data_IF_697925257900
#
_entry.id   IF_697925257900
#
_cell.length_a   1.000
_cell.length_b   1.000
_cell.length_c   1.000
_cell.angle_alpha   90.00
_cell.angle_beta   90.00
_cell.angle_gamma   90.00
#
_symmetry.space_group_name_H-M   'P 1'
#
loop_
_entity.id
_entity.type
_entity.pdbx_description
1 polymer ?
#
# COMPACT_ATOMS: atom_id res chain seq x y z
N UNK A 1 -12.11 7.94 -30.82
CA UNK A 1 -11.39 7.20 -30.67
C UNK A 1 -11.19 7.49 -28.72
N UNK A 2 -10.15 6.75 -28.27
CA UNK A 2 -10.05 7.18 -26.87
C UNK A 2 -8.97 8.33 -26.46
N UNK A 3 -8.77 8.88 -27.43
CA UNK A 3 -8.26 10.16 -27.75
C UNK A 3 -9.12 11.53 -27.94
N UNK A 4 -9.78 11.10 -28.75
CA UNK A 4 -11.42 12.05 -28.66
C UNK A 4 -12.03 12.42 -27.57
N UNK A 5 -12.09 11.82 -26.47
CA UNK A 5 -13.54 11.29 -25.56
C UNK A 5 -12.69 12.73 -24.54
N UNK A 6 -13.43 13.62 -23.91
CA UNK A 6 -13.44 14.72 -23.35
C UNK A 6 -12.98 14.44 -21.89
N UNK A 7 -13.78 13.60 -21.13
CA UNK A 7 -13.57 13.00 -19.78
C UNK A 7 -11.62 12.20 -19.73
N UNK A 8 -10.85 12.25 -20.67
CA UNK A 8 -9.45 12.32 -20.45
C UNK A 8 -8.96 13.16 -20.95
N UNK A 9 -9.35 14.66 -20.78
CA UNK A 9 -8.60 15.78 -20.96
C UNK A 9 -8.15 16.37 -19.24
N UNK A 10 -7.24 16.67 -19.13
CA UNK A 10 -6.50 16.80 -18.08
C UNK A 10 -6.76 18.31 -17.88
N UNK A 11 -7.62 18.81 -16.98
CA UNK A 11 -7.76 20.65 -17.00
C UNK A 11 -7.22 21.03 -15.38
N UNK A 12 -7.29 20.17 -14.31
CA UNK A 12 -6.68 20.27 -13.06
C UNK A 12 -6.37 19.07 -12.64
N UNK A 13 -4.88 19.67 -11.86
CA UNK A 13 -3.94 19.10 -11.53
C UNK A 13 -4.36 17.97 -10.15
N UNK A 14 -4.35 16.77 -10.01
CA UNK A 14 -4.45 15.84 -8.87
C UNK A 14 -3.86 16.33 -7.46
N UNK A 15 -3.74 15.79 -6.54
CA UNK A 15 -3.43 16.11 -5.03
C UNK A 15 -1.94 15.15 -5.23
N UNK A 16 -0.80 15.96 -4.94
CA UNK A 16 0.64 15.26 -4.84
C UNK A 16 1.27 15.89 -4.02
N UNK A 17 2.18 15.30 -3.84
CA UNK A 17 3.26 15.65 -2.51
C UNK A 17 4.38 14.58 -2.66
N UNK A 18 5.44 14.91 -2.46
CA UNK A 18 6.79 14.81 -2.96
C UNK A 18 8.06 15.04 -1.30
N UNK A 19 8.79 13.91 -1.41
CA UNK A 19 10.38 14.56 -0.19
C UNK A 19 11.37 15.65 -1.41
N UNK A 20 11.63 16.01 -0.26
CA UNK A 20 12.98 17.16 -0.75
C UNK A 20 13.84 16.65 0.10
N UNK A 21 13.89 16.73 1.63
CA UNK A 21 14.81 16.06 2.42
C UNK A 21 14.17 14.81 3.10
N UNK A 22 14.87 14.40 2.91
CA UNK A 22 16.72 13.77 2.71
C UNK A 22 16.61 13.87 1.29
N UNK A 23 17.45 14.03 0.64
CA UNK A 23 18.17 14.29 -0.42
C UNK A 23 18.33 12.71 -0.93
N UNK A 24 18.04 12.84 -2.71
CA UNK A 24 19.04 11.00 -2.80
C UNK A 24 20.58 11.21 -2.68
N UNK A 25 20.80 9.82 -1.80
CA UNK A 25 22.58 10.00 -1.74
C UNK A 25 22.49 10.77 -0.59
N UNK A 26 22.04 11.28 0.35
CA UNK A 26 22.02 12.15 1.54
C UNK A 26 22.48 10.95 2.51
N UNK A 27 23.16 11.16 3.75
CA UNK A 27 23.82 10.44 4.33
C UNK A 27 23.53 11.12 5.97
N UNK A 28 22.77 10.32 6.69
CA UNK A 28 22.36 10.94 8.52
C UNK A 28 23.53 10.29 9.26
N UNK A 29 24.69 10.56 9.62
CA UNK A 29 25.69 9.68 10.99
C UNK A 29 24.79 8.91 12.13
N UNK A 30 24.88 7.96 12.25
CA UNK A 30 24.43 7.70 13.82
C UNK A 30 25.52 7.37 14.77
N UNK A 31 25.41 8.05 15.76
CA UNK A 31 25.68 8.48 16.66
C UNK A 31 25.19 7.82 18.31
N UNK A 32 26.06 7.53 18.96
CA UNK A 32 25.16 7.18 20.34
C UNK A 32 24.31 8.29 21.18
N UNK A 33 24.70 9.72 20.80
CA UNK A 33 24.38 10.95 21.22
C UNK A 33 22.99 11.29 20.12
N UNK A 34 22.87 10.84 19.02
CA UNK A 34 21.57 11.16 17.68
C UNK A 34 20.69 10.40 18.03
N UNK A 35 21.17 8.74 18.90
CA UNK A 35 20.03 7.95 19.28
C UNK A 35 19.36 8.59 20.33
N UNK A 36 19.91 9.24 21.35
CA UNK A 36 19.75 9.85 22.61
C UNK A 36 18.53 10.83 22.86
N UNK A 37 18.54 11.64 21.71
CA UNK A 37 17.56 12.41 21.38
C UNK A 37 17.80 13.61 20.11
N UNK A 38 18.85 13.10 19.37
CA UNK A 38 18.40 14.10 17.94
C UNK A 38 17.48 13.88 17.09
N UNK A 39 16.91 14.89 16.38
CA UNK A 39 16.03 14.71 15.42
C UNK A 39 16.36 15.05 14.27
N UNK A 40 15.85 14.53 12.95
CA UNK A 40 16.29 14.59 11.98
C UNK A 40 15.02 15.66 10.68
N UNK A 41 15.00 16.52 10.37
CA UNK A 41 13.91 17.23 9.95
C UNK A 41 13.32 17.00 8.21
N UNK A 42 12.73 15.92 8.35
CA UNK A 42 12.24 15.38 6.70
C UNK A 42 10.88 16.83 6.28
N UNK A 43 11.40 17.03 5.32
CA UNK A 43 10.83 18.21 4.23
C UNK A 43 10.88 17.68 2.99
N UNK A 44 9.49 18.91 2.65
CA UNK A 44 9.01 18.74 1.03
C UNK A 44 7.41 19.19 1.01
N UNK A 45 7.35 19.14 -0.75
CA UNK A 45 6.14 20.20 -1.18
C UNK A 45 4.62 19.22 -1.14
N UNK A 46 3.59 19.82 -1.42
CA UNK A 46 2.71 18.93 -1.66
C UNK A 46 1.94 20.67 -2.51
N UNK A 47 1.04 19.36 -3.14
CA UNK A 47 0.03 20.71 -4.15
C UNK A 47 -0.93 20.27 -4.33
N UNK A 48 -2.11 20.50 -5.00
CA UNK A 48 -3.70 20.46 -5.48
C UNK A 48 -4.07 21.36 -7.01
N UNK A 49 -4.65 20.51 -7.38
CA UNK A 49 -5.09 21.72 -8.87
C UNK A 49 -6.46 22.44 -8.37
N UNK A 50 -6.67 23.28 -9.56
CA UNK A 50 -8.17 23.54 -9.21
C UNK A 50 -8.14 25.41 -7.93
N UNK A 51 -6.90 25.42 -7.59
CA UNK A 51 -6.91 26.40 -6.19
C UNK A 51 -7.30 25.43 -4.96
N UNK A 52 -7.64 24.42 -4.84
CA UNK A 52 -7.49 23.60 -3.67
C UNK A 52 -6.15 23.84 -3.20
N UNK A 53 -6.79 24.12 -1.08
CA UNK A 53 -5.38 24.06 -0.45
C UNK A 53 -4.82 22.56 0.50
N UNK A 54 -4.05 22.57 0.19
CA UNK A 54 -3.61 21.20 1.25
C UNK A 54 -3.78 21.46 2.52
N UNK A 55 -4.67 20.63 2.88
CA UNK A 55 -5.01 20.65 4.24
C UNK A 55 -4.04 20.13 5.34
N UNK A 56 -3.59 19.16 4.85
CA UNK A 56 -2.58 18.16 5.59
C UNK A 56 -1.89 17.42 4.82
N UNK A 57 -0.90 17.20 5.35
CA UNK A 57 0.75 16.24 4.88
C UNK A 57 1.05 15.09 6.27
N UNK A 58 1.07 14.09 5.65
CA UNK A 58 1.15 12.70 6.58
C UNK A 58 3.09 12.02 6.00
N UNK A 59 3.58 11.99 7.09
CA UNK A 59 4.41 10.77 6.95
C UNK A 59 4.08 9.10 7.45
N UNK A 60 4.78 8.62 7.04
CA UNK A 60 5.03 6.78 7.28
C UNK A 60 6.18 6.19 7.54
N UNK A 61 6.35 5.57 8.77
CA UNK A 61 7.83 5.50 8.81
C UNK A 61 7.52 3.35 8.93
N UNK A 62 6.84 3.17 8.44
CA UNK A 62 6.28 1.74 8.29
C UNK A 62 5.65 1.13 7.67
N UNK A 63 5.90 2.42 6.49
CA UNK A 63 5.46 1.53 4.71
C UNK A 63 3.87 1.91 4.25
N UNK A 64 3.09 2.63 4.77
CA UNK A 64 2.07 3.36 4.90
C UNK A 64 1.06 2.89 5.66
N UNK A 65 1.48 1.81 7.02
CA UNK A 65 0.64 0.93 7.95
C UNK A 65 -0.07 2.24 8.65
N UNK A 66 0.76 3.05 9.75
CA UNK A 66 0.35 4.12 10.26
C UNK A 66 1.14 5.54 9.56
N UNK A 67 0.44 6.55 10.04
CA UNK A 67 0.62 7.69 9.84
C UNK A 67 0.28 9.20 10.75
N UNK A 68 1.54 9.85 10.26
CA UNK A 68 1.54 10.97 11.92
C UNK A 68 1.58 12.42 10.77
N UNK A 69 1.43 12.92 11.41
CA UNK A 69 0.68 14.49 10.80
C UNK A 69 1.91 15.14 11.45
N UNK A 70 1.64 16.41 9.86
CA UNK A 70 3.08 17.27 10.14
C UNK A 70 2.81 18.75 9.96
N UNK A 71 3.91 19.40 10.32
CA UNK A 71 3.19 21.13 9.43
C UNK A 71 3.40 21.64 8.23
N UNK A 72 2.20 22.22 8.12
CA UNK A 72 1.83 22.26 6.72
C UNK A 72 1.63 24.03 6.33
N UNK A 73 2.67 24.65 5.63
CA UNK A 73 2.74 25.76 5.60
C UNK A 73 2.38 26.31 4.33
N UNK A 74 2.35 27.64 3.99
CA UNK A 74 1.34 28.21 3.02
C UNK A 74 2.16 29.12 2.93
N UNK A 75 3.75 29.25 2.00
CA UNK A 75 4.27 30.76 1.92
C UNK A 75 3.34 31.70 1.13
N UNK A 76 2.43 31.81 0.35
CA UNK A 76 1.29 32.63 -0.45
C UNK A 76 0.26 32.24 0.29
N UNK A 77 -0.46 34.28 0.46
CA UNK A 77 -1.39 34.03 0.77
C UNK A 77 -2.15 33.59 -0.30
N UNK A 78 -3.80 33.14 0.45
CA UNK A 78 -4.97 33.03 -1.15
C UNK A 78 -5.12 34.44 -1.89
N UNK A 79 -5.53 34.08 -2.94
CA UNK A 79 -6.53 34.72 -3.55
C UNK A 79 -7.47 35.22 -2.70
N UNK A 80 -7.81 36.49 -2.98
CA UNK A 80 -9.98 36.73 -2.52
C UNK A 80 -10.55 36.14 -2.22
N UNK A 81 -10.53 34.79 -3.23
CA UNK A 81 -11.55 33.96 -3.46
C UNK A 81 -11.33 32.88 -2.26
N UNK A 82 -10.31 32.53 -1.59
CA UNK A 82 -9.51 31.74 -0.98
C UNK A 82 -8.85 30.61 -1.51
N UNK A 83 -8.43 30.57 -3.03
CA UNK A 83 -7.48 29.80 -3.79
C UNK A 83 -6.46 30.02 -3.85
N UNK A 84 -5.50 28.36 -3.53
CA UNK A 84 -4.44 28.10 -3.04
C UNK A 84 -3.72 27.73 -4.61
N UNK A 85 -3.37 28.71 -5.30
CA UNK A 85 -2.25 28.41 -6.84
C UNK A 85 -0.98 28.08 -6.32
N UNK A 86 0.19 28.46 -5.32
CA UNK A 86 0.97 27.86 -5.51
C UNK A 86 1.46 26.54 -3.78
N UNK A 87 1.91 25.81 -4.62
CA UNK A 87 1.96 24.22 -3.51
C UNK A 87 2.61 25.05 -2.29
N UNK A 88 1.87 24.32 -1.14
CA UNK A 88 2.23 24.40 0.71
C UNK A 88 3.67 23.57 0.27
N UNK A 89 4.51 23.91 1.58
CA UNK A 89 5.93 23.07 2.13
C UNK A 89 5.18 22.40 3.26
N UNK A 90 6.22 21.42 3.69
CA UNK A 90 5.46 20.01 5.00
C UNK A 90 7.30 19.98 5.78
N UNK A 91 6.89 20.12 6.56
CA UNK A 91 8.38 19.35 7.47
C UNK A 91 7.87 18.61 8.68
N UNK A 92 8.50 17.31 8.80
CA UNK A 92 8.71 17.00 10.26
C UNK A 92 9.93 16.70 11.06
N UNK A 93 9.71 16.68 12.16
CA UNK A 93 10.93 16.39 12.79
C UNK A 93 10.95 15.24 13.80
N UNK A 94 11.75 13.95 13.46
CA UNK A 94 11.42 12.73 13.04
C UNK A 94 12.95 12.41 13.93
N UNK A 95 12.51 11.66 15.69
CA UNK A 95 13.72 11.20 16.19
C UNK A 95 14.53 10.09 15.03
N UNK A 96 16.45 10.24 15.38
CA UNK A 96 17.21 9.37 14.59
C UNK A 96 17.08 7.59 14.68
N UNK A 97 16.69 7.68 15.71
CA UNK A 97 16.57 6.40 16.29
C UNK A 97 14.91 5.37 15.95
N UNK A 98 13.86 6.47 15.50
CA UNK A 98 12.86 6.35 15.04
C UNK A 98 13.65 5.58 13.46
N UNK A 99 14.32 6.81 12.60
CA UNK A 99 14.71 6.92 11.18
C UNK A 99 15.40 5.53 11.29
N UNK A 100 16.52 4.71 12.09
CA UNK A 100 17.07 3.70 12.47
C UNK A 100 16.40 2.63 11.74
N UNK A 101 15.26 2.29 13.10
CA UNK A 101 14.32 1.09 12.74
C UNK A 101 13.02 1.36 11.19
N UNK A 102 13.73 2.04 10.62
CA UNK A 102 12.65 2.52 9.15
C UNK A 102 13.36 1.61 8.22
N UNK A 103 12.42 1.17 7.23
CA UNK A 103 12.84 0.42 5.78
C UNK A 103 12.50 1.78 5.05
N UNK A 104 11.66 2.56 5.03
CA UNK A 104 11.19 3.51 4.22
C UNK A 104 10.57 4.61 4.91
N UNK A 105 11.02 5.89 4.45
CA UNK A 105 9.76 7.17 4.87
C UNK A 105 8.56 7.53 3.37
N UNK A 106 7.44 7.56 3.55
CA UNK A 106 6.07 7.45 2.97
C UNK A 106 5.85 9.05 3.35
N UNK A 107 5.06 9.78 2.02
CA UNK A 107 4.86 11.00 2.15
C UNK A 107 3.86 10.79 1.32
N UNK A 108 2.32 11.64 1.79
CA UNK A 108 0.77 11.64 1.27
C UNK A 108 0.85 13.05 1.82
N UNK A 109 -0.42 13.49 1.02
CA UNK A 109 -1.17 14.86 1.01
C UNK A 109 -2.84 14.84 0.81
N UNK A 110 -3.59 15.74 2.02
CA UNK A 110 -5.17 15.77 1.53
C UNK A 110 -5.15 17.11 0.83
N UNK A 111 -6.25 17.35 0.46
CA UNK A 111 -6.73 18.81 -0.26
C UNK A 111 -8.48 18.96 0.76
N UNK A 112 -8.42 20.60 0.32
CA UNK A 112 -9.61 21.14 1.57
C UNK A 112 -10.87 20.00 0.77
N UNK A 113 -10.49 19.17 -0.36
CA UNK A 113 -11.88 18.21 -1.06
C UNK A 113 -11.78 16.92 -0.34
N UNK A 114 -10.72 16.43 0.82
CA UNK A 114 -10.54 15.23 1.52
C UNK A 114 -10.14 14.30 -0.20
N UNK A 115 -9.77 14.59 -0.85
CA UNK A 115 -8.57 13.96 -1.74
C UNK A 115 -7.47 14.19 -1.35
N UNK A 116 -7.01 12.26 -1.43
CA UNK A 116 -5.66 12.04 -1.04
C UNK A 116 -4.89 10.63 -2.37
N UNK A 117 -3.79 10.47 -1.89
CA UNK A 117 -3.60 9.67 -2.86
C UNK A 117 -3.37 8.21 -2.69
N UNK A 118 -2.83 7.99 -3.85
CA UNK A 118 -3.16 6.07 -4.00
C UNK A 118 -2.00 5.35 -3.41
N UNK A 119 -1.90 4.53 -2.62
CA UNK A 119 -0.54 3.69 -1.90
C UNK A 119 0.00 3.07 -3.39
N UNK A 120 -0.65 3.12 -4.54
CA UNK A 120 0.28 2.17 -5.76
C UNK A 120 0.16 3.17 -6.93
N UNK A 121 0.83 2.91 -7.97
CA UNK A 121 0.73 3.61 -8.85
C UNK A 121 -0.69 3.04 -10.01
N UNK A 122 -1.14 3.93 -9.93
CA UNK A 122 -2.12 3.90 -11.06
C UNK A 122 -1.26 4.48 -12.38
N UNK A 123 -1.28 3.30 -13.31
CA UNK A 123 -0.10 3.35 -14.77
C UNK A 123 -1.29 3.93 -15.45
N UNK A 124 -0.82 4.85 -16.45
CA UNK A 124 -1.22 5.25 -17.77
C UNK A 124 -1.16 5.13 -18.65
N UNK A 125 -1.19 5.02 -20.10
CA UNK A 125 -0.31 5.14 -21.39
C UNK A 125 1.04 6.39 -21.83
N UNK A 126 0.48 7.58 -21.10
CA UNK A 126 1.19 9.15 -21.27
C UNK A 126 2.09 8.71 -19.98
N UNK A 127 2.42 8.12 -18.80
CA UNK A 127 2.78 8.59 -17.83
C UNK A 127 2.46 9.65 -16.69
N UNK A 128 0.95 10.76 -17.32
CA UNK A 128 0.46 11.60 -16.90
C UNK A 128 0.03 11.54 -15.11
N UNK A 129 0.44 12.78 -14.44
CA UNK A 129 -0.64 12.47 -13.46
C UNK A 129 -0.04 11.71 -12.25
N UNK A 130 0.79 11.52 -12.48
CA UNK A 130 1.70 10.02 -10.90
C UNK A 130 1.56 10.55 -10.04
N UNK A 131 0.44 10.45 -8.60
CA UNK A 131 0.51 11.07 -7.67
C UNK A 131 0.39 9.78 -6.69
N UNK A 132 1.00 8.81 -6.74
CA UNK A 132 1.07 7.85 -5.18
C UNK A 132 1.81 8.13 -4.23
N UNK A 133 1.75 7.56 -3.12
CA UNK A 133 2.62 7.91 -2.16
C UNK A 133 3.79 8.18 -2.36
N UNK A 134 4.78 8.93 -2.05
CA UNK A 134 5.83 9.17 -2.42
C UNK A 134 6.88 8.22 -1.65
N UNK A 135 7.44 7.44 -1.89
CA UNK A 135 8.60 6.76 -0.73
C UNK A 135 10.13 6.90 -1.05
N UNK A 136 10.80 7.11 -0.44
CA UNK A 136 12.14 7.30 0.11
C UNK A 136 13.01 5.94 1.02
N UNK A 137 13.40 5.13 0.00
CA UNK A 137 14.28 3.95 0.78
C UNK A 137 15.52 4.55 1.74
N UNK A 138 15.56 3.91 3.02
CA UNK A 138 16.55 3.76 3.67
C UNK A 138 17.47 2.72 3.72
N UNK A 139 18.55 2.75 3.63
CA UNK A 139 19.86 1.90 3.59
C UNK A 139 20.82 2.03 4.63
N UNK A 140 20.98 1.19 4.93
CA UNK A 140 21.91 0.73 6.67
C UNK A 140 23.33 0.67 6.08
N UNK A 141 24.66 1.55 6.55
CA UNK A 141 26.05 1.27 6.16
C UNK A 141 25.79 1.20 8.00
N UNK A 142 27.48 0.13 8.08
CA UNK A 142 27.96 -0.66 8.85
C UNK A 142 29.10 -0.63 9.29
N UNK A 143 29.70 0.19 10.47
CA UNK A 143 31.20 0.00 10.94
C UNK A 143 31.33 -0.78 12.15
N UNK A 144 32.29 -1.43 12.41
CA UNK A 144 32.62 -2.30 13.32
C UNK A 144 31.15 -3.24 14.09
N UNK A 145 30.44 -3.62 12.89
CA UNK A 145 29.40 -4.54 13.11
C UNK A 145 28.54 -3.48 13.80
N UNK A 146 28.26 -2.33 14.12
CA UNK A 146 27.04 -1.53 14.35
C UNK A 146 26.86 -0.65 13.23
N UNK A 147 25.51 -0.22 12.77
CA UNK A 147 25.13 0.91 12.22
C UNK A 147 25.66 2.26 12.08
N UNK A 148 26.43 2.80 11.86
CA UNK A 148 27.69 3.81 11.39
C UNK A 148 26.28 4.91 10.71
N UNK A 149 25.48 4.50 9.78
CA UNK A 149 25.11 5.96 8.74
C UNK A 149 23.99 5.13 7.96
N UNK A 150 23.01 6.30 7.74
CA UNK A 150 21.73 6.04 7.24
C UNK A 150 21.64 6.62 5.59
N UNK A 151 21.57 6.04 4.80
CA UNK A 151 21.51 6.58 3.37
C UNK A 151 20.07 6.69 2.60
N UNK A 152 19.77 7.74 2.59
CA UNK A 152 18.76 7.70 1.83
C UNK A 152 18.28 7.67 -0.04
N UNK A 153 17.58 6.90 -0.47
CA UNK A 153 17.25 6.96 -1.73
C UNK A 153 15.87 7.32 -2.18
N UNK A 154 15.80 8.35 -3.03
CA UNK A 154 14.97 8.14 -3.79
C UNK A 154 14.54 7.20 -4.91
N UNK A 155 13.00 7.33 -5.43
CA UNK A 155 12.19 6.59 -6.21
C UNK A 155 13.16 6.35 -7.35
N UNK A 156 13.21 7.54 -8.52
CA UNK A 156 14.16 7.45 -9.51
C UNK A 156 15.19 9.50 -9.64
N UNK A 157 15.47 9.20 -10.43
CA UNK A 157 17.02 9.95 -10.72
C UNK A 157 16.36 10.79 -11.49
N UNK A 158 16.64 12.37 -11.74
CA UNK A 158 15.76 13.44 -12.58
C UNK A 158 16.71 13.24 -14.08
N UNK A 159 15.81 12.90 -15.53
CA UNK A 159 15.64 12.64 -16.59
C UNK A 159 16.55 11.58 -16.55
N UNK A 160 17.65 11.39 -17.38
CA UNK A 160 17.91 10.21 -17.65
C UNK A 160 19.11 9.43 -17.02
N UNK A 161 19.26 9.94 -15.68
CA UNK A 161 20.85 9.99 -14.79
C UNK A 161 20.18 8.24 -13.96
N UNK A 162 21.19 7.47 -13.70
CA UNK A 162 20.80 6.25 -13.69
C UNK A 162 20.54 6.61 -11.10
N UNK A 163 20.18 6.00 -11.63
CA UNK A 163 19.70 6.35 -9.72
C UNK A 163 18.14 5.53 -9.22
N UNK A 164 18.09 5.37 -7.56
CA UNK A 164 16.79 5.24 -7.80
C UNK A 164 15.91 3.84 -6.83
N UNK A 165 15.99 3.51 -6.21
CA UNK A 165 15.23 1.92 -5.84
C UNK A 165 14.80 1.52 -6.68
N UNK A 166 13.73 2.29 -7.53
CA UNK A 166 13.14 1.33 -8.84
C UNK A 166 14.11 0.95 -9.48
N UNK A 167 15.23 1.33 -10.22
CA UNK A 167 15.61 0.39 -11.13
C UNK A 167 16.57 -0.65 -10.55
N UNK A 168 17.11 -1.10 -9.44
CA UNK A 168 17.39 -2.09 -8.89
C UNK A 168 16.17 -3.26 -8.56
N UNK A 169 15.25 -2.67 -8.68
CA UNK A 169 13.43 -3.63 -8.25
C UNK A 169 13.11 -3.87 -10.09
N UNK A 170 12.91 -3.15 -10.86
CA UNK A 170 12.74 -3.31 -12.20
C UNK A 170 13.90 -4.52 -12.84
N UNK A 171 15.40 -4.41 -12.25
CA UNK A 171 16.40 -5.13 -12.89
C UNK A 171 16.37 -6.52 -12.15
N UNK A 172 15.93 -6.85 -10.81
CA UNK A 172 15.28 -7.49 -10.14
C UNK A 172 14.16 -8.31 -10.74
N UNK A 173 13.13 -7.70 -10.77
CA UNK A 173 11.98 -8.06 -11.73
C UNK A 173 11.84 -8.51 -13.11
N UNK A 174 12.59 -8.12 -13.73
CA UNK A 174 13.99 -8.45 -15.03
C UNK A 174 13.90 -9.84 -15.38
N UNK A 175 15.00 -10.16 -14.15
CA UNK A 175 16.19 -11.19 -14.28
C UNK A 175 15.27 -12.23 -13.13
N UNK A 176 14.47 -12.35 -12.22
CA UNK A 176 13.40 -13.22 -12.11
C UNK A 176 12.05 -13.72 -12.99
N UNK A 177 12.48 -13.07 -14.58
CA UNK A 177 11.42 -13.69 -15.29
C UNK A 177 12.70 -14.49 -16.53
N UNK A 178 12.86 -15.62 -15.87
CA UNK A 178 13.88 -16.61 -16.21
C UNK A 178 13.27 -17.64 -17.70
N UNK A 179 13.84 -18.30 -18.41
CA UNK A 179 13.52 -18.66 -19.95
C UNK A 179 12.76 -19.53 -19.95
N UNK A 180 11.81 -19.85 -18.91
CA UNK A 180 10.46 -20.81 -18.69
C UNK A 180 9.13 -20.38 -19.60
N UNK A 181 9.30 -19.13 -19.70
CA UNK A 181 8.34 -18.09 -19.65
C UNK A 181 8.50 -18.02 -21.49
N UNK A 182 9.40 -18.55 -21.87
CA UNK A 182 9.83 -17.53 -23.11
C UNK A 182 9.37 -18.52 -24.44
N UNK A 183 9.00 -19.90 -23.66
CA UNK A 183 8.89 -21.26 -24.08
C UNK A 183 7.31 -21.84 -24.41
N UNK A 184 6.30 -20.91 -23.76
CA UNK A 184 4.98 -20.79 -23.83
C UNK A 184 4.65 -19.69 -25.07
N UNK A 185 5.25 -18.59 -25.38
CA UNK A 185 5.31 -17.67 -26.48
C UNK A 185 5.77 -18.18 -27.99
N UNK A 186 6.64 -18.92 -27.48
CA UNK A 186 7.01 -19.76 -28.98
C UNK A 186 5.72 -20.63 -29.57
N UNK A 187 4.94 -21.38 -28.63
CA UNK A 187 3.75 -22.03 -28.84
C UNK A 187 2.59 -21.25 -29.51
N UNK A 188 2.56 -19.93 -29.06
CA UNK A 188 1.14 -18.93 -29.56
C UNK A 188 1.69 -18.45 -31.37
N UNK A 189 3.03 -18.18 -31.78
CA UNK A 189 3.52 -18.38 -33.24
C UNK A 189 3.06 -19.33 -34.10
N UNK A 190 3.06 -20.33 -33.70
CA UNK A 190 2.43 -21.39 -34.70
C UNK A 190 1.54 -21.56 -35.61
N UNK A 191 0.55 -20.52 -35.31
CA UNK A 191 -1.23 -20.64 -35.87
C UNK A 191 -0.68 -19.71 -37.14
N UNK A 192 -0.29 -20.66 -38.37
CA UNK A 192 0.09 -19.84 -39.41
C UNK A 192 -0.88 -18.63 -40.10
N UNK A 193 -1.10 -17.89 -40.46
CA UNK A 193 -1.86 -16.60 -40.72
C UNK A 193 -2.47 -16.81 -42.22
N UNK A 194 -3.67 -17.63 -42.94
CA UNK A 194 -3.91 -17.31 -43.92
C UNK A 194 -4.71 -15.89 -44.28
N UNK A 195 -4.06 -14.87 -44.58
CA UNK A 195 -3.80 -13.70 -45.64
C UNK A 195 -4.91 -13.88 -46.66
N UNK A 196 -6.35 -12.99 -46.67
CA UNK A 196 -7.21 -12.98 -47.09
C UNK A 196 -7.18 -11.39 -46.99
N UNK A 197 -6.82 -10.56 -48.16
CA UNK A 197 -7.26 -9.34 -48.73
C UNK A 197 -7.60 -9.64 -49.62
N UNK A 198 -9.37 -9.14 -50.13
CA UNK A 198 -10.10 -8.86 -50.70
C UNK A 198 -10.60 -7.77 -51.30
N UNK A 199 -10.39 -6.21 -51.77
CA UNK A 199 -10.83 -5.33 -52.41
C UNK A 199 -12.45 -6.06 -52.90
N UNK A 200 -13.52 -4.62 -53.04
CA UNK A 200 -14.42 -4.42 -53.37
C UNK A 200 -15.46 -3.53 -52.85
N UNK A 201 -14.92 -2.07 -53.11
CA UNK A 201 -15.69 -1.17 -54.34
C UNK A 201 -16.93 -0.71 -53.60
N UNK A 202 -17.07 0.61 -53.73
CA UNK A 202 -18.24 1.69 -53.90
C UNK A 202 -19.29 1.52 -54.75
N UNK A 203 -20.35 2.42 -54.20
CA UNK A 203 -21.64 2.66 -55.28
C UNK A 203 -22.84 2.11 -55.64
N UNK A 204 -24.09 2.99 -55.63
CA UNK A 204 -25.06 3.84 -54.89
C UNK A 204 -26.40 3.45 -54.64
N UNK A 205 -27.39 4.28 -53.79
CA UNK A 205 -28.23 4.56 -53.79
C UNK A 205 -29.66 3.88 -54.22
N UNK A 206 -30.94 3.35 -53.25
CA UNK A 206 -32.21 4.36 -53.87
C UNK A 206 -33.11 4.76 -52.53
N UNK A 207 -33.57 5.65 -52.60
CA UNK A 207 -34.49 6.00 -52.05
C UNK A 207 -35.93 5.88 -52.30
N UNK A 208 -36.94 5.95 -51.03
CA UNK A 208 -38.18 6.53 -51.28
C UNK A 208 -38.75 6.50 -50.30
N UNK A 209 -39.06 7.53 -49.16
CA UNK A 209 -40.37 8.49 -49.41
C UNK A 209 -41.49 8.30 -49.00
N UNK A 210 -42.80 8.03 -47.84
CA UNK A 210 -42.49 9.78 -47.62
C UNK A 210 -43.66 9.30 -46.23
N UNK A 211 -43.68 10.53 -45.31
CA UNK A 211 -44.23 11.52 -44.01
C UNK A 211 -45.61 10.78 -43.31
N UNK A 212 -46.08 11.33 -42.31
CA UNK A 212 -46.24 12.09 -41.69
C UNK A 212 -46.17 12.87 -40.06
N UNK A 213 -46.05 13.82 -39.62
CA UNK A 213 -46.11 13.99 -38.53
C UNK A 213 -46.88 13.55 -37.21
N UNK A 214 -46.83 13.65 -36.06
CA UNK A 214 -47.31 14.40 -34.75
C UNK A 214 -46.30 13.84 -33.29
N UNK A 215 -46.33 14.78 -32.65
CA UNK A 215 -45.74 15.01 -31.64
C UNK A 215 -46.58 14.31 -30.04
N UNK A 216 -45.88 13.59 -29.05
CA UNK A 216 -46.71 13.67 -28.04
C UNK A 216 -45.59 13.15 -26.95
N UNK A 217 -45.29 13.75 -25.57
CA UNK A 217 -44.88 13.85 -24.34
C UNK A 217 -43.84 12.33 -23.68
N UNK A 218 -42.95 12.21 -22.49
CA UNK A 218 -42.66 11.25 -22.33
C UNK A 218 -43.71 10.83 -21.33
N UNK A 219 -43.59 9.45 -20.49
CA UNK A 219 -44.40 8.80 -19.13
C UNK A 219 -43.32 9.01 -18.29
N UNK A 220 -43.58 9.32 -17.20
CA UNK A 220 -43.77 9.90 -15.71
C UNK A 220 -43.46 8.73 -14.65
N UNK A 221 -42.75 8.18 -14.33
CA UNK A 221 -42.51 7.08 -13.11
C UNK A 221 -42.93 7.38 -11.63
N UNK A 222 -44.00 6.71 -11.13
CA UNK A 222 -44.08 7.34 -9.78
C UNK A 222 -43.29 7.08 -8.52
N UNK A 223 -43.75 7.86 -7.46
CA UNK A 223 -42.63 7.72 -6.43
C UNK A 223 -42.83 6.64 -5.41
N UNK A 224 -41.73 6.12 -4.62
CA UNK A 224 -41.37 4.72 -3.59
C UNK A 224 -42.69 5.02 -2.56
N UNK A 225 -43.23 3.86 -2.31
CA UNK A 225 -43.69 3.18 -1.27
C UNK A 225 -42.49 2.49 -0.32
N UNK A 226 -43.13 2.97 0.94
CA UNK A 226 -41.92 2.43 2.23
C UNK A 226 -42.71 1.20 2.76
N UNK A 227 -42.43 0.28 3.37
CA UNK A 227 -42.82 -0.07 4.61
C UNK A 227 -42.01 -1.22 4.84
N UNK A 228 -41.46 -1.46 6.49
CA UNK A 228 -41.10 -2.75 6.98
C UNK A 228 -41.87 -3.69 6.78
N UNK A 229 -41.13 -5.39 6.77
CA UNK A 229 -41.65 -6.40 7.15
C UNK A 229 -40.94 -6.88 7.76
N UNK A 230 -40.69 -7.42 9.11
CA UNK A 230 -40.01 -8.37 9.81
C UNK A 230 -40.48 -9.75 9.59
N UNK A 231 -40.04 -10.74 9.33
CA UNK A 231 -40.25 -12.25 9.53
C UNK A 231 -38.75 -12.98 9.43
N UNK A 232 -39.13 -13.70 11.38
CA UNK A 232 -37.94 -14.44 11.86
C UNK A 232 -38.22 -15.29 11.93
N UNK A 233 -37.38 -16.44 11.29
CA UNK A 233 -37.00 -17.26 11.87
C UNK A 233 -36.14 -18.64 11.13
N UNK A 234 -35.25 -18.67 11.02
CA UNK A 234 -34.47 -19.96 10.49
C UNK A 234 -33.63 -20.14 10.90
N UNK A 235 -33.13 -21.07 12.09
CA UNK A 235 -31.91 -21.59 12.55
C UNK A 235 -31.06 -22.29 11.96
N UNK A 236 -30.38 -21.70 11.72
CA UNK A 236 -29.00 -22.32 10.64
C UNK A 236 -28.42 -23.64 11.20
N UNK A 237 -28.34 -24.40 10.13
CA UNK A 237 -27.84 -25.85 10.80
C UNK A 237 -26.63 -25.64 11.74
N UNK A 238 -25.91 -26.45 12.41
CA UNK A 238 -24.57 -26.39 12.92
C UNK A 238 -23.74 -26.71 11.77
N UNK A 239 -22.41 -25.92 12.29
CA UNK A 239 -21.94 -25.95 11.18
C UNK A 239 -20.39 -27.13 11.23
N UNK A 240 -19.88 -27.59 10.08
CA UNK A 240 -19.15 -28.70 10.02
C UNK A 240 -18.02 -28.73 10.52
N UNK A 241 -17.67 -29.71 11.13
CA UNK A 241 -16.45 -29.55 12.59
C UNK A 241 -14.98 -28.66 12.14
N UNK A 242 -14.22 -28.24 12.69
CA UNK A 242 -13.30 -27.54 12.50
C UNK A 242 -12.65 -29.08 12.47
N UNK A 243 -11.22 -28.77 11.52
CA UNK A 243 -10.16 -29.40 11.43
C UNK A 243 -9.39 -29.55 12.96
N UNK A 244 -8.97 -30.59 13.16
CA UNK A 244 -8.03 -30.65 14.46
C UNK A 244 -6.78 -29.57 14.46
N UNK A 245 -6.66 -29.07 15.96
CA UNK A 245 -5.96 -28.23 16.07
C UNK A 245 -4.33 -28.69 16.00
N UNK A 246 -3.62 -27.93 15.13
CA UNK A 246 -2.16 -29.44 15.08
C UNK A 246 -1.33 -28.77 16.31
N UNK A 247 -0.72 -29.77 16.74
CA UNK A 247 -0.09 -29.39 17.72
C UNK A 247 1.63 -29.44 17.29
N UNK A 248 2.29 -28.11 17.03
CA UNK A 248 3.34 -27.45 16.99
C UNK A 248 3.84 -26.12 15.61
N UNK A 249 4.27 -25.57 15.51
CA UNK A 249 4.42 -24.84 15.24
C UNK A 249 4.63 -24.68 13.63
N UNK A 250 4.22 -24.27 12.76
CA UNK A 250 3.88 -24.55 10.62
C UNK A 250 4.83 -23.52 10.42
N UNK A 251 6.08 -24.14 9.63
CA UNK A 251 6.85 -22.98 9.04
C UNK A 251 6.29 -22.77 7.38
N UNK A 252 7.03 -21.87 7.10
CA UNK A 252 7.04 -21.11 6.20
C UNK A 252 6.65 -21.85 4.99
N UNK A 253 7.72 -22.94 5.12
CA UNK A 253 7.78 -23.86 4.08
C UNK A 253 7.09 -25.21 3.75
N UNK A 254 6.32 -25.37 5.09
CA UNK A 254 4.72 -26.36 5.23
C UNK A 254 3.72 -25.36 4.81
N UNK A 255 3.45 -24.14 5.11
CA UNK A 255 2.51 -23.06 5.05
C UNK A 255 2.56 -23.21 2.81
N UNK A 256 3.55 -23.22 2.68
CA UNK A 256 3.56 -22.67 1.16
C UNK A 256 3.13 -24.26 -0.13
N UNK A 257 2.73 -25.13 0.44
CA UNK A 257 2.54 -26.82 0.12
C UNK A 257 0.96 -26.44 0.06
N UNK A 258 0.09 -25.29 0.81
CA UNK A 258 -1.14 -25.39 0.73
C UNK A 258 -2.00 -24.02 0.26
N UNK A 259 -1.43 -24.80 -1.21
CA UNK A 259 -1.99 -23.62 -2.29
C UNK A 259 -3.10 -23.76 -2.81
N UNK A 260 -4.02 -25.06 -2.85
CA UNK A 260 -5.38 -25.47 -3.71
C UNK A 260 -6.37 -25.35 -2.90
N UNK A 261 -7.40 -25.03 -3.93
CA UNK A 261 -8.91 -24.75 -3.28
C UNK A 261 -9.26 -25.80 -2.76
N UNK A 262 -8.57 -26.72 -2.86
CA UNK A 262 -9.28 -27.86 -1.68
C UNK A 262 -8.76 -28.33 -0.57
N UNK A 263 -7.48 -27.27 -0.23
CA UNK A 263 -6.42 -27.12 0.85
C UNK A 263 -5.81 -26.12 1.31
N UNK A 264 -6.28 -25.06 1.30
CA UNK A 264 -5.89 -23.77 1.48
C UNK A 264 -5.63 -23.00 2.66
N UNK A 265 -4.22 -22.71 2.33
CA UNK A 265 -3.77 -22.58 3.96
C UNK A 265 -3.53 -20.75 3.92
N UNK A 266 -3.08 -19.96 4.60
CA UNK A 266 -2.75 -18.66 5.22
C UNK A 266 -2.90 -18.12 6.36
N UNK A 267 -1.43 -17.52 6.46
CA UNK A 267 -0.71 -16.96 7.40
C UNK A 267 -1.36 -15.37 7.64
N UNK A 268 -1.66 -14.98 8.70
CA UNK A 268 -2.75 -13.66 9.25
C UNK A 268 -1.73 -13.02 10.43
N UNK A 269 -0.62 -12.24 10.87
CA UNK A 269 -0.47 -11.97 11.90
C UNK A 269 0.35 -13.06 12.95
N UNK A 270 1.00 -13.64 12.35
CA UNK A 270 1.58 -15.13 12.87
C UNK A 270 0.82 -15.84 13.17
N UNK A 271 -0.21 -16.09 13.05
CA UNK A 271 -1.66 -17.32 13.05
C UNK A 271 -1.45 -18.26 11.73
N UNK A 272 -1.63 -19.36 11.71
CA UNK A 272 -1.97 -19.33 10.49
C UNK A 272 -3.58 -20.13 10.48
N UNK A 273 -4.16 -20.35 9.23
CA UNK A 273 -5.82 -20.73 8.83
C UNK A 273 -5.61 -21.66 7.81
N UNK A 274 -6.28 -22.83 7.64
CA UNK A 274 -7.05 -23.59 7.20
C UNK A 274 -8.47 -23.28 6.39
N UNK A 275 -8.53 -22.46 5.03
CA UNK A 275 -9.79 -22.30 4.86
C UNK A 275 -10.64 -22.86 4.18
N UNK A 276 -11.49 -23.89 4.46
CA UNK A 276 -12.57 -24.82 3.54
C UNK A 276 -13.40 -24.34 2.17
N UNK A 277 -13.24 -25.36 1.79
CA UNK A 277 -13.93 -25.17 0.38
C UNK A 277 -15.26 -24.59 0.40
N UNK A 278 -16.19 -25.10 0.93
CA UNK A 278 -17.31 -24.45 1.30
C UNK A 278 -16.95 -22.83 1.71
N UNK A 279 -15.96 -22.46 2.36
CA UNK A 279 -15.98 -21.05 2.86
C UNK A 279 -15.73 -20.08 1.51
N UNK A 280 -14.86 -20.60 0.36
CA UNK A 280 -14.17 -19.59 -0.75
C UNK A 280 -15.36 -19.17 -1.34
N UNK A 281 -16.49 -20.33 -1.34
CA UNK A 281 -17.52 -19.65 -2.05
C UNK A 281 -18.45 -18.64 -1.71
N UNK A 282 -18.45 -18.56 -0.25
CA UNK A 282 -19.14 -18.01 0.51
C UNK A 282 -18.34 -16.41 0.87
N UNK A 283 -17.25 -16.66 0.57
CA UNK A 283 -16.36 -15.28 0.90
C UNK A 283 -16.77 -14.10 -0.01
N UNK A 284 -17.41 -12.82 0.63
CA UNK A 284 -17.59 -11.39 0.18
C UNK A 284 -16.77 -11.19 -1.10
N UNK A 285 -15.49 -11.49 -0.70
CA UNK A 285 -14.19 -10.74 -1.83
C UNK A 285 -14.17 -12.36 -2.89
N UNK A 286 -15.38 -12.98 -3.00
CA UNK A 286 -14.78 -14.49 -3.78
C UNK A 286 -13.66 -15.42 -3.47
N UNK A 287 -13.43 -16.34 -4.02
CA UNK A 287 -12.41 -17.42 -3.58
C UNK A 287 -11.06 -17.46 -4.35
N UNK A 288 -11.22 -16.55 -5.56
CA UNK A 288 -10.22 -15.86 -5.53
C UNK A 288 -9.31 -15.20 -5.25
N UNK A 289 -9.62 -14.10 -4.99
CA UNK A 289 -8.79 -13.45 -3.45
C UNK A 289 -8.18 -14.27 -2.71
N UNK A 290 -8.73 -15.41 -1.85
CA UNK A 290 -7.63 -16.15 -0.95
C UNK A 290 -7.22 -16.76 -1.67
N UNK A 291 -7.36 -17.66 -2.91
CA UNK A 291 -6.42 -18.40 -3.40
C UNK A 291 -5.14 -18.08 -4.26
N UNK A 292 -5.89 -16.26 -4.55
CA UNK A 292 -4.07 -15.84 -4.90
C UNK A 292 -3.30 -15.97 -3.90
N UNK A 293 -3.61 -15.85 -2.26
CA UNK A 293 -2.40 -15.48 -1.21
C UNK A 293 -2.00 -17.01 -0.76
N UNK A 294 -2.89 -17.98 -0.66
CA UNK A 294 -2.88 -19.12 -0.74
C UNK A 294 -1.18 -19.65 -0.72
N UNK A 295 -1.01 -20.35 0.56
CA UNK A 295 0.35 -20.47 1.17
C UNK A 295 1.33 -19.89 1.32
N UNK A 296 0.73 -18.29 1.55
CA UNK A 296 2.05 -17.10 1.73
C UNK A 296 1.61 -16.79 3.23
N UNK A 297 2.21 -15.61 3.98
CA UNK A 297 1.70 -14.78 4.95
C UNK A 297 0.64 -13.04 4.29
N UNK A 298 -0.71 -13.52 4.49
CA UNK A 298 -1.60 -12.95 3.92
C UNK A 298 -1.92 -11.71 4.44
N UNK A 299 -0.59 -11.40 5.50
CA UNK A 299 -1.49 -10.98 6.65
C UNK A 299 -1.49 -9.05 5.93
N UNK A 300 -0.30 -8.51 5.06
CA UNK A 300 -0.64 -7.15 4.27
C UNK A 300 -2.01 -7.51 3.60
N UNK A 301 -2.37 -8.40 2.74
CA UNK A 301 -3.53 -8.28 1.95
C UNK A 301 -4.53 -8.53 2.62
N UNK A 302 -5.11 -8.99 3.73
CA UNK A 302 -6.05 -9.35 4.63
C UNK A 302 -6.07 -7.65 5.45
N UNK A 303 -5.45 -7.11 5.82
CA UNK A 303 -5.44 -5.74 6.09
C UNK A 303 -5.79 -4.66 5.38
N UNK A 304 -5.13 -4.57 4.32
CA UNK A 304 -5.22 -3.91 3.33
C UNK A 304 -7.03 -4.00 2.25
N UNK A 305 -7.61 -4.72 3.05
CA UNK A 305 -9.11 -4.90 2.31
C UNK A 305 -9.65 -4.61 3.55
N UNK A 306 -9.82 -4.57 4.58
CA UNK A 306 -10.30 -3.82 5.47
C UNK A 306 -11.72 -4.37 6.26
N UNK A 307 -10.96 -6.15 6.63
CA UNK A 307 -12.12 -6.88 7.14
C UNK A 307 -12.45 -6.28 8.35
N UNK A 308 -14.01 -6.47 8.83
CA UNK A 308 -14.66 -5.73 9.98
C UNK A 308 -15.15 -7.19 11.01
N UNK A 309 -15.10 -6.74 12.15
CA UNK A 309 -15.10 -7.56 13.09
C UNK A 309 -15.95 -8.64 12.53
N UNK A 310 -17.10 -8.97 11.91
CA UNK A 310 -17.46 -10.14 11.77
C UNK A 310 -16.68 -10.98 10.90
N UNK A 311 -15.84 -10.37 10.29
CA UNK A 311 -14.68 -11.70 9.06
C UNK A 311 -14.01 -12.02 10.43
N UNK A 312 -13.42 -11.01 11.15
CA UNK A 312 -12.66 -11.24 12.09
C UNK A 312 -12.55 -12.18 13.28
N UNK A 313 -14.08 -12.74 13.68
CA UNK A 313 -14.54 -13.69 14.04
C UNK A 313 -14.85 -15.19 13.69
N UNK A 314 -15.33 -14.95 12.24
CA UNK A 314 -15.21 -15.93 11.46
C UNK A 314 -13.40 -16.70 11.01
N UNK A 315 -12.99 -15.89 10.71
CA UNK A 315 -11.54 -16.26 10.49
C UNK A 315 -10.71 -16.80 11.58
N UNK A 316 -10.89 -16.78 13.11
CA UNK A 316 -10.58 -17.62 14.51
C UNK A 316 -10.86 -18.77 14.24
N UNK A 317 -11.82 -19.28 13.66
CA UNK A 317 -13.03 -20.49 13.38
C UNK A 317 -11.95 -21.69 12.36
N UNK A 318 -10.99 -21.18 11.95
CA UNK A 318 -10.30 -21.55 11.06
C UNK A 318 -8.53 -21.49 11.40
N UNK A 319 -8.30 -21.33 12.63
CA UNK A 319 -7.29 -21.27 13.03
C UNK A 319 -6.28 -22.45 13.32
N UNK A 320 -5.49 -23.07 12.85
CA UNK A 320 -5.01 -24.46 12.61
C UNK A 320 -3.44 -24.71 13.50
N UNK A 321 -3.29 -23.61 13.38
CA UNK A 321 -1.55 -23.42 14.28
C UNK A 321 -1.28 -21.80 14.10
N UNK A 322 0.17 -21.67 14.85
CA UNK A 322 1.26 -20.48 14.50
C UNK A 322 2.45 -20.67 13.84
N UNK A 323 2.44 -19.52 13.00
CA UNK A 323 3.94 -19.26 12.28
C UNK A 323 5.08 -18.73 12.84
N UNK A 324 5.75 -19.18 13.86
CA UNK A 324 6.89 -18.64 14.41
C UNK A 324 7.52 -17.47 13.30
N UNK A 325 7.76 -17.16 14.36
CA UNK A 325 8.52 -15.59 13.68
C UNK A 325 10.05 -15.93 14.07
N UNK A 326 11.00 -16.43 12.99
CA UNK A 326 12.55 -16.12 13.26
C UNK A 326 12.86 -15.30 14.15
N UNK A 327 13.16 -15.37 15.46
CA UNK A 327 13.86 -14.13 16.51
C UNK A 327 14.13 -12.63 15.45
N UNK A 328 13.62 -12.08 15.36
CA UNK A 328 14.74 -10.64 15.08
C UNK A 328 15.23 -10.12 16.43
N UNK A 329 16.13 -10.05 15.98
CA UNK A 329 17.56 -9.11 17.13
C UNK A 329 16.76 -7.81 17.54
N UNK A 330 15.79 -7.84 17.68
CA UNK A 330 14.65 -6.99 17.98
C UNK A 330 14.27 -7.21 19.77
N UNK A 331 13.91 -8.55 19.91
CA UNK A 331 13.29 -9.24 20.87
C UNK A 331 14.04 -9.45 22.02
N UNK A 332 15.18 -9.20 21.93
CA UNK A 332 16.42 -9.84 22.91
C UNK A 332 16.28 -8.36 23.81
N UNK A 333 15.84 -7.58 23.82
CA UNK A 333 15.60 -6.22 25.06
C UNK A 333 14.18 -6.35 25.74
N UNK A 334 14.68 -6.67 27.27
CA UNK A 334 13.79 -6.90 28.31
C UNK A 334 13.04 -5.33 28.21
N UNK A 335 11.50 -5.82 27.94
CA UNK A 335 10.80 -4.81 28.37
C UNK A 335 11.05 -4.16 29.66
N UNK A 336 11.40 -3.35 30.14
CA UNK A 336 11.31 -2.99 31.54
C UNK A 336 9.89 -2.34 31.42
N UNK A 337 9.38 -1.84 32.56
CA UNK A 337 7.87 -1.34 32.49
C UNK A 337 7.75 0.05 32.79
N UNK A 338 7.40 0.65 32.03
CA UNK A 338 7.43 2.27 32.30
C UNK A 338 6.31 2.28 33.66
N UNK A 339 6.95 2.88 34.56
CA UNK A 339 6.53 3.27 36.18
C UNK A 339 7.29 4.96 36.04
N UNK A 340 6.21 5.45 36.45
CA UNK A 340 5.93 7.03 36.67
C UNK A 340 7.62 7.72 36.94
N UNK A 341 7.89 8.78 36.20
CA UNK A 341 8.97 9.57 36.79
C UNK A 341 8.21 10.33 37.93
N UNK A 342 9.16 10.68 39.19
CA UNK A 342 8.60 11.88 39.65
C UNK A 342 9.81 11.50 41.11
N UNK A 343 11.16 12.49 41.15
CA UNK A 343 11.60 13.28 41.89
C UNK A 343 13.10 12.93 42.08
N UNK A 344 14.18 13.57 41.61
CA UNK A 344 14.89 13.97 42.76
C UNK A 344 16.42 13.63 42.39
N UNK A 345 17.55 14.04 42.23
CA UNK A 345 18.50 13.86 42.15
C UNK A 345 19.18 12.34 42.82
N UNK A 346 20.19 11.49 42.10
CA UNK A 346 20.93 10.54 42.55
C UNK A 346 20.80 9.02 41.55
N UNK A 347 21.41 9.35 40.80
CA UNK A 347 21.93 7.79 39.80
C UNK A 347 22.85 8.15 38.74
N UNK A 348 23.78 8.67 39.42
CA UNK A 348 25.27 8.32 38.49
C UNK A 348 26.34 6.96 39.06
N UNK A 349 26.10 6.20 40.43
CA UNK A 349 25.88 5.37 40.54
C UNK A 349 25.93 3.83 40.26
N UNK A 350 24.57 3.52 39.89
CA UNK A 350 24.23 2.62 38.99
C UNK A 350 24.45 2.12 37.51
N UNK A 351 24.68 2.97 36.76
CA UNK A 351 25.44 2.43 35.41
C UNK A 351 26.97 2.12 35.33
N UNK A 352 27.74 2.77 36.98
CA UNK A 352 28.88 2.15 36.87
C UNK A 352 29.32 0.37 37.45
N UNK A 353 28.15 0.55 38.24
CA UNK A 353 28.26 -1.36 38.17
C UNK A 353 27.55 -2.47 37.20
N UNK A 354 27.08 -2.06 36.57
CA UNK A 354 26.85 -2.91 35.66
C UNK A 354 28.02 -2.66 34.88
N UNK A 355 28.47 -2.32 34.33
CA UNK A 355 29.69 -1.88 33.59
C UNK A 355 30.69 -2.72 33.51
N UNK A 356 31.22 -3.44 34.47
CA UNK A 356 31.91 -3.83 35.29
C UNK A 356 32.05 -5.36 35.59
N UNK A 357 30.30 -6.09 35.30
CA UNK A 357 30.16 -7.21 35.21
C UNK A 357 30.13 -7.70 33.69
N UNK A 358 29.80 -7.01 32.81
CA UNK A 358 30.29 -6.97 31.47
C UNK A 358 31.54 -7.79 31.05
N UNK A 359 32.52 -6.96 31.83
CA UNK A 359 34.06 -7.37 31.19
C UNK A 359 34.97 -7.76 32.28
N UNK A 360 34.22 -8.89 33.03
CA UNK A 360 34.57 -10.12 33.70
C UNK A 360 34.33 -11.45 33.18
#
# INVERSE_FOLDING_TARGET
GWWSKPEYIINELNTNSAMASPAHDETLRVTPDALAGETYTIRGYAYAGGGKKVIRAEISLDGGVTWEGGVVSHPETPTEYGRYWCHALWSFDVSVARLLGAKEVCCRAWDSHMNTQPNHLTWNVMGMLNNPIFRVRIHRAYARGVVSELRFEHPTMPGKQPGGWMEAENAAASASQSPLVSGLKRIASGISLLNINATMQRTPSAQSQLSTRAAHSPPTSPPPASMNEIAAGGVAPPPPAAPPARAGPITLEELAKHTDRADAWLAIRGLVYHIPPSYLKEHPGGADSILAVAGTDATLSYEEVGHSDNAEKILRRFKIGELPREPGLLDAVPVMPIACALVGAGSVFALRVLARKIAA
#
